data_IF_397168103971
#
_entry.id   IF_397168103971
#
_cell.length_a   1.000
_cell.length_b   1.000
_cell.length_c   1.000
_cell.angle_alpha   90.00
_cell.angle_beta   90.00
_cell.angle_gamma   90.00
#
_symmetry.space_group_name_H-M   'P 1'
#
loop_
_entity.id
_entity.type
_entity.pdbx_description
1 polymer ?
#
# COMPACT_ATOMS: atom_id res chain seq x y z
N UNK A 1 47.31 -25.79 12.50
CA UNK A 1 46.36 -24.78 12.73
C UNK A 1 45.71 -24.83 11.88
N UNK A 2 44.17 -24.98 12.80
CA UNK A 2 42.83 -25.16 12.22
C UNK A 2 41.98 -23.38 12.18
N UNK A 3 41.71 -23.45 10.61
CA UNK A 3 41.63 -22.31 10.44
C UNK A 3 39.98 -22.06 10.50
N UNK A 4 39.32 -21.50 11.55
CA UNK A 4 37.78 -20.80 11.66
C UNK A 4 37.10 -20.18 10.59
N UNK A 5 36.35 -21.18 9.56
CA UNK A 5 35.60 -20.76 8.92
C UNK A 5 34.57 -19.90 9.54
N UNK A 6 34.25 -18.33 9.44
CA UNK A 6 33.36 -17.23 9.83
C UNK A 6 32.46 -17.41 8.30
N UNK A 7 31.06 -17.99 9.38
CA UNK A 7 29.67 -17.80 8.42
C UNK A 7 28.83 -16.35 8.21
N UNK A 8 29.78 -16.09 7.20
CA UNK A 8 28.77 -14.12 7.29
C UNK A 8 27.48 -14.78 6.84
N UNK A 9 26.31 -14.21 7.77
CA UNK A 9 25.18 -14.02 7.50
C UNK A 9 24.90 -13.03 6.35
N UNK A 10 24.27 -14.19 5.32
CA UNK A 10 24.00 -13.22 4.11
C UNK A 10 22.68 -12.40 4.39
N UNK A 11 23.05 -11.01 5.10
CA UNK A 11 21.83 -10.08 4.73
C UNK A 11 21.53 -10.21 3.33
N UNK A 12 20.23 -10.61 3.31
CA UNK A 12 19.62 -10.52 2.14
C UNK A 12 19.34 -8.75 1.52
N UNK A 13 20.82 -8.22 1.06
CA UNK A 13 20.24 -6.66 0.42
C UNK A 13 18.85 -7.07 -0.40
N UNK A 14 17.70 -6.41 0.12
CA UNK A 14 16.41 -6.26 -0.28
C UNK A 14 16.87 -4.60 -1.35
N UNK A 15 16.74 -5.48 -2.88
CA UNK A 15 17.20 -4.51 -3.89
C UNK A 15 16.13 -3.52 -4.25
N UNK A 16 15.88 -2.64 -3.34
CA UNK A 16 14.70 -1.66 -3.49
C UNK A 16 14.77 -0.69 -5.05
N UNK A 17 13.84 -0.72 -5.68
CA UNK A 17 13.60 0.03 -6.88
C UNK A 17 13.62 1.70 -6.12
N UNK A 18 14.00 2.20 -7.26
CA UNK A 18 13.72 4.14 -6.60
C UNK A 18 11.78 4.03 -6.62
N UNK A 19 11.46 3.60 -7.59
CA UNK A 19 9.54 3.73 -7.62
C UNK A 19 9.39 3.67 -6.33
N UNK A 20 9.60 2.23 -6.21
CA UNK A 20 9.14 1.87 -4.34
C UNK A 20 9.16 2.39 -3.21
N UNK A 21 10.17 3.59 -3.35
CA UNK A 21 10.89 4.26 -2.07
C UNK A 21 10.17 4.82 -0.97
N UNK A 22 8.19 5.28 -1.65
CA UNK A 22 7.33 5.53 -1.13
C UNK A 22 6.06 4.52 -0.25
N UNK A 23 6.91 3.33 -0.97
CA UNK A 23 6.24 1.73 -0.68
C UNK A 23 5.04 1.47 -2.08
N UNK A 24 4.74 0.65 -1.70
CA UNK A 24 4.06 -0.37 -2.72
C UNK A 24 2.16 -0.98 -2.55
N UNK A 25 1.91 -0.62 -3.61
CA UNK A 25 0.48 -1.02 -3.47
C UNK A 25 -0.24 -2.59 -3.88
N UNK A 26 -1.11 -2.88 -3.36
CA UNK A 26 -1.10 -4.14 -3.92
C UNK A 26 -2.65 -4.62 -3.47
N UNK A 27 -3.60 -4.71 -4.52
CA UNK A 27 -4.78 -4.91 -4.20
C UNK A 27 -5.26 -6.32 -4.78
N UNK A 28 -6.54 -6.92 -4.28
CA UNK A 28 -7.26 -8.03 -4.07
C UNK A 28 -8.64 -8.09 -3.88
N UNK A 29 -9.59 -8.96 -4.90
CA UNK A 29 -9.28 -8.64 -6.34
C UNK A 29 -9.01 -7.52 -7.07
N UNK A 30 -8.39 -7.75 -8.29
CA UNK A 30 -8.51 -6.57 -9.19
C UNK A 30 -9.32 -5.77 -9.30
N UNK A 31 -10.26 -6.78 -9.66
CA UNK A 31 -11.57 -6.08 -10.08
C UNK A 31 -12.61 -6.70 -9.05
N UNK A 32 -13.95 -6.08 -8.61
CA UNK A 32 -14.68 -6.17 -7.65
C UNK A 32 -16.12 -5.86 -8.06
N UNK A 33 -17.13 -6.41 -7.64
CA UNK A 33 -18.27 -5.48 -8.18
C UNK A 33 -19.00 -4.65 -6.33
N UNK A 34 -20.01 -3.93 -6.91
CA UNK A 34 -20.21 -2.62 -5.04
C UNK A 34 -21.08 -4.17 -4.58
N UNK A 35 -20.15 -3.75 -3.57
CA UNK A 35 -20.80 -4.51 -2.43
C UNK A 35 -19.49 -5.55 -1.86
N UNK A 36 -18.76 -5.97 -3.16
CA UNK A 36 -17.86 -6.86 -3.12
C UNK A 36 -16.70 -6.50 -1.85
N UNK A 37 -15.85 -7.76 -1.38
CA UNK A 37 -14.86 -7.33 -0.63
C UNK A 37 -13.37 -6.87 -1.62
N UNK A 38 -12.58 -6.07 -1.08
CA UNK A 38 -11.56 -6.08 -1.53
C UNK A 38 -10.61 -6.07 -0.56
N UNK A 39 -8.76 -6.15 -0.46
CA UNK A 39 -7.84 -6.44 0.20
C UNK A 39 -6.76 -5.53 -0.27
N UNK A 40 -6.59 -4.21 0.65
CA UNK A 40 -5.34 -3.75 -0.29
C UNK A 40 -4.44 -3.92 0.72
N UNK A 41 -3.18 -3.99 0.68
CA UNK A 41 -2.32 -4.10 1.32
C UNK A 41 -1.19 -3.24 0.50
N UNK A 42 -0.22 -2.61 1.62
CA UNK A 42 0.76 -1.68 1.56
C UNK A 42 1.77 -2.35 2.13
N UNK A 43 2.99 -1.90 1.21
CA UNK A 43 3.94 -2.02 2.15
C UNK A 43 5.31 -1.39 1.71
N UNK A 44 5.91 -1.04 2.74
CA UNK A 44 7.15 0.56 2.98
C UNK A 44 8.32 -0.68 3.35
N UNK A 45 8.52 -1.97 3.19
CA UNK A 45 9.61 -2.17 3.48
C UNK A 45 11.00 -1.18 2.89
N UNK A 46 11.06 -0.78 1.51
CA UNK A 46 11.81 -0.18 0.55
C UNK A 46 11.83 1.04 0.85
N UNK A 47 10.88 1.77 1.46
CA UNK A 47 10.57 3.32 2.17
C UNK A 47 11.41 3.49 3.42
N UNK A 48 11.58 2.08 3.77
CA UNK A 48 12.75 2.22 5.01
C UNK A 48 14.03 1.82 4.97
N UNK A 49 14.25 1.53 4.16
CA UNK A 49 15.87 1.16 3.37
C UNK A 49 16.01 2.58 2.87
N UNK A 50 15.19 3.50 2.51
CA UNK A 50 15.51 5.07 1.95
C UNK A 50 15.31 5.99 3.20
N UNK A 51 15.32 5.42 4.22
CA UNK A 51 15.12 6.57 5.38
C UNK A 51 14.23 7.03 5.54
N UNK A 52 12.90 6.82 4.79
CA UNK A 52 11.51 7.70 4.82
C UNK A 52 10.79 6.67 5.58
N UNK A 53 10.00 6.83 6.76
CA UNK A 53 9.37 6.20 7.57
C UNK A 53 7.75 7.48 8.02
N UNK A 54 6.71 6.31 7.41
CA UNK A 54 5.52 7.25 7.36
C UNK A 54 5.02 7.41 8.49
N UNK A 55 4.34 8.76 8.81
CA UNK A 55 3.69 8.89 10.06
C UNK A 55 2.20 8.35 9.79
N UNK A 56 1.13 8.45 8.51
CA UNK A 56 -0.25 8.12 8.92
C UNK A 56 0.01 7.39 6.67
N UNK A 57 -1.01 6.44 7.13
CA UNK A 57 -0.92 5.94 5.75
C UNK A 57 -2.68 6.03 5.38
N UNK A 58 -2.91 7.06 4.25
CA UNK A 58 -4.80 7.51 4.14
C UNK A 58 -4.92 7.02 2.80
N UNK A 59 -5.80 6.34 2.88
CA UNK A 59 -6.74 5.25 1.57
C UNK A 59 -7.53 6.15 1.10
N UNK A 60 -7.62 6.38 0.09
CA UNK A 60 -8.31 7.60 -1.19
C UNK A 60 -8.94 6.36 -1.91
N UNK A 61 -10.52 6.28 -2.52
CA UNK A 61 -10.76 6.52 -3.96
C UNK A 61 -11.08 7.33 -4.49
N UNK A 62 -10.65 7.50 -5.73
CA UNK A 62 -10.98 7.77 -6.64
C UNK A 62 -11.28 7.47 -8.29
N UNK A 63 -12.79 7.99 -8.94
CA UNK A 63 -13.06 7.55 -10.06
C UNK A 63 -11.94 8.02 -11.24
N UNK A 64 -11.57 7.34 -12.31
CA UNK A 64 -11.06 7.66 -12.90
C UNK A 64 -11.27 7.45 -14.44
N UNK A 65 -12.46 6.73 -14.66
CA UNK A 65 -12.93 6.59 -15.74
C UNK A 65 -14.16 7.45 -16.72
N UNK A 66 -14.76 7.96 -15.48
CA UNK A 66 -16.01 8.66 -15.54
C UNK A 66 -15.45 10.15 -14.53
N UNK A 67 -15.27 9.86 -14.11
CA UNK A 67 -14.73 11.40 -13.56
C UNK A 67 -14.57 12.88 -14.24
N UNK A 68 -14.95 13.25 -14.62
CA UNK A 68 -14.88 15.28 -15.05
C UNK A 68 -14.27 16.16 -14.59
N UNK A 69 -13.44 15.41 -13.34
CA UNK A 69 -12.56 15.92 -12.40
C UNK A 69 -13.31 16.95 -11.48
N UNK A 70 -14.33 16.89 -11.42
CA UNK A 70 -14.96 17.28 -9.93
C UNK A 70 -15.25 16.97 -8.68
N UNK A 71 -15.00 15.33 -9.25
CA UNK A 71 -15.77 14.43 -7.70
C UNK A 71 -13.87 14.64 -6.96
N UNK A 72 -13.94 15.06 -5.42
CA UNK A 72 -13.19 14.63 -4.52
C UNK A 72 -12.50 13.51 -4.54
N UNK A 73 -11.20 13.35 -4.40
CA UNK A 73 -11.00 11.41 -3.42
C UNK A 73 -11.69 11.54 -2.57
N UNK A 74 -12.50 10.08 -1.89
CA UNK A 74 -12.80 10.15 -0.78
C UNK A 74 -12.01 9.10 0.03
N UNK A 75 -11.65 9.48 1.14
CA UNK A 75 -11.24 9.22 2.26
C UNK A 75 -11.81 7.47 2.65
N UNK A 76 -10.93 6.46 2.80
CA UNK A 76 -11.85 5.41 3.06
C UNK A 76 -11.17 4.93 4.93
N UNK A 77 -10.21 5.21 4.88
CA UNK A 77 -9.47 4.93 6.02
C UNK A 77 -8.08 5.71 6.36
N UNK A 78 -7.85 6.30 7.25
CA UNK A 78 -6.54 6.84 8.23
C UNK A 78 -6.38 5.80 8.62
N UNK A 79 -4.92 5.69 8.84
CA UNK A 79 -3.86 4.55 10.04
C UNK A 79 -3.06 5.77 10.18
N UNK A 80 -2.94 5.35 11.34
CA UNK A 80 -1.14 5.32 11.88
C UNK A 80 -0.25 4.35 11.29
N UNK A 81 0.80 4.75 11.05
CA UNK A 81 2.13 3.78 10.66
C UNK A 81 2.49 3.13 11.95
N UNK A 82 2.65 1.97 11.71
CA UNK A 82 2.96 0.78 13.03
C UNK A 82 3.49 -0.20 12.59
N UNK A 83 3.39 -0.62 11.19
CA UNK A 83 4.13 -1.56 10.80
C UNK A 83 4.63 -1.48 9.01
N UNK A 84 5.80 -2.05 8.74
CA UNK A 84 6.02 -1.93 7.31
C UNK A 84 5.50 -2.64 6.34
N UNK A 85 4.91 -3.65 6.69
CA UNK A 85 3.65 -3.84 5.61
C UNK A 85 2.16 -3.96 6.60
N UNK A 86 1.30 -3.31 5.63
CA UNK A 86 -0.47 -3.07 5.92
C UNK A 86 -0.98 -3.52 5.41
N UNK A 87 -2.43 -3.93 5.60
CA UNK A 87 -3.74 -4.20 5.31
C UNK A 87 -4.73 -4.06 5.62
N UNK A 88 -5.44 -3.14 4.45
CA UNK A 88 -7.16 -2.93 4.46
C UNK A 88 -8.07 -3.95 3.77
N UNK A 89 -8.67 -4.75 4.96
CA UNK A 89 -9.96 -5.34 4.24
C UNK A 89 -10.89 -4.55 3.95
N UNK A 90 -11.72 -3.98 3.38
CA UNK A 90 -12.75 -2.96 3.41
C UNK A 90 -13.76 -3.83 2.39
N UNK A 91 -15.03 -3.26 2.03
CA UNK A 91 -16.01 -3.51 1.22
C UNK A 91 -15.89 -2.21 0.27
N UNK A 92 -16.23 -2.90 -1.20
CA UNK A 92 -15.84 -2.49 -2.07
C UNK A 92 -17.11 -0.91 -2.04
N UNK A 93 -17.41 0.43 -2.08
CA UNK A 93 -18.01 1.00 -1.53
C UNK A 93 -18.84 1.18 -2.83
N UNK A 94 -20.61 0.98 -2.22
CA UNK A 94 -21.57 1.26 -2.81
C UNK A 94 -21.90 2.93 -3.02
N UNK A 95 -20.82 3.60 -3.90
CA UNK A 95 -21.25 4.85 -3.87
C UNK A 95 -22.16 5.65 -4.64
N UNK A 96 -23.20 5.43 -4.27
CA UNK A 96 -24.72 6.28 -4.26
C UNK A 96 -23.84 7.55 -4.84
N UNK A 97 -23.03 7.77 -6.28
CA UNK A 97 -23.48 9.30 -6.55
C UNK A 97 -24.89 9.82 -6.38
N UNK A 98 -24.96 10.57 -6.19
CA UNK A 98 -26.41 11.62 -6.11
C UNK A 98 -25.93 12.40 -7.39
N UNK A 99 -26.78 11.94 -8.45
CA UNK A 99 -26.99 12.79 -9.37
C UNK A 99 -28.14 13.67 -9.26
N UNK A 100 -27.61 15.18 -9.38
CA UNK A 100 -28.95 15.98 -9.35
C UNK A 100 -28.79 16.95 -10.51
#
# INVERSE_FOLDING_TARGET
SLAAVASAKLTHMVQCPEASRFGELQFSPATTTVGGVITITTDFTCSLTYTIVPNYIDFYIEDHINNNGQELPILLAHRQFYSPVDKLTTVSARLRLYML
#
